data_IF_894163801981
#
_entry.id   IF_894163801981
#
_cell.length_a   1.000
_cell.length_b   1.000
_cell.length_c   1.000
_cell.angle_alpha   90.00
_cell.angle_beta   90.00
_cell.angle_gamma   90.00
#
_symmetry.space_group_name_H-M   'P 1'
#
loop_
_entity.id
_entity.type
_entity.pdbx_description
1 polymer ?
#
# COMPACT_ATOMS: atom_id res chain seq x y z
N UNK A 1 -14.79 -32.09 12.26
CA UNK A 1 -14.16 -31.06 11.96
C UNK A 1 -12.45 -31.88 11.08
N UNK A 2 -12.61 -31.79 9.66
CA UNK A 2 -11.67 -32.56 8.91
C UNK A 2 -10.43 -31.28 9.38
N UNK A 3 -9.53 -32.04 9.09
CA UNK A 3 -8.19 -31.71 9.17
C UNK A 3 -7.65 -31.37 7.44
N UNK A 4 -7.32 -29.67 7.19
CA UNK A 4 -7.44 -29.73 5.95
C UNK A 4 -5.59 -29.82 6.02
N UNK A 5 -5.57 -31.06 4.65
CA UNK A 5 -3.50 -30.99 4.50
C UNK A 5 -2.70 -29.75 4.33
N UNK A 6 -3.03 -28.42 4.70
CA UNK A 6 -2.48 -27.11 4.29
C UNK A 6 -1.80 -26.68 5.54
N UNK A 7 -2.29 -27.87 6.39
CA UNK A 7 -0.95 -26.81 7.73
C UNK A 7 0.24 -27.68 8.02
N UNK A 8 0.73 -28.77 7.15
CA UNK A 8 1.75 -29.52 7.75
C UNK A 8 2.96 -28.98 7.58
N UNK A 9 2.95 -28.06 6.19
CA UNK A 9 4.31 -27.98 5.64
C UNK A 9 4.80 -26.40 5.21
N UNK A 10 3.92 -25.33 6.20
CA UNK A 10 4.23 -24.24 5.96
C UNK A 10 4.87 -23.77 7.17
N UNK A 11 6.05 -23.15 6.79
CA UNK A 11 7.08 -22.76 7.68
C UNK A 11 6.40 -21.76 8.37
N UNK A 12 7.32 -22.02 9.96
CA UNK A 12 6.24 -21.55 10.99
C UNK A 12 7.03 -19.73 10.71
N UNK A 13 6.28 -19.04 10.04
CA UNK A 13 6.31 -17.81 9.47
C UNK A 13 5.59 -16.67 10.70
N UNK A 14 5.80 -15.60 11.22
CA UNK A 14 4.64 -14.65 11.56
C UNK A 14 3.87 -14.15 10.30
N UNK A 15 2.89 -14.48 10.23
CA UNK A 15 2.22 -13.97 9.02
C UNK A 15 1.17 -13.33 9.65
N UNK A 16 0.93 -11.81 8.88
CA UNK A 16 -0.62 -11.53 9.12
C UNK A 16 -1.25 -10.89 7.50
N UNK A 17 -2.89 -11.41 7.64
CA UNK A 17 -3.59 -10.64 6.62
C UNK A 17 -4.44 -9.68 7.06
N UNK A 18 -4.30 -8.83 5.35
CA UNK A 18 -5.51 -7.48 5.76
C UNK A 18 -6.60 -8.46 4.58
N UNK A 19 -7.63 -8.55 5.18
CA UNK A 19 -8.69 -9.08 4.87
C UNK A 19 -10.02 -7.58 4.51
N UNK A 20 -10.44 -7.11 3.49
CA UNK A 20 -10.95 -6.02 3.46
C UNK A 20 -12.07 -6.24 2.15
N UNK A 21 -13.57 -5.85 2.19
CA UNK A 21 -14.51 -5.39 1.46
C UNK A 21 -15.27 -4.09 1.25
N UNK A 22 -16.33 -4.40 0.81
CA UNK A 22 -16.60 -2.47 0.70
C UNK A 22 -17.42 -2.40 2.24
N UNK A 23 -17.15 -3.13 3.20
CA UNK A 23 -18.04 -2.72 4.45
C UNK A 23 -16.84 -2.40 5.25
N UNK A 24 -15.76 -2.82 4.96
CA UNK A 24 -14.27 -2.19 5.41
C UNK A 24 -13.14 -3.24 5.93
N UNK A 25 -12.37 -3.13 6.94
CA UNK A 25 -11.13 -4.15 6.57
C UNK A 25 -10.77 -4.12 7.80
N UNK A 26 -10.52 -5.73 8.22
CA UNK A 26 -9.76 -6.16 9.52
C UNK A 26 -8.44 -6.65 9.20
N UNK A 27 -7.74 -6.76 10.46
CA UNK A 27 -6.76 -7.69 10.06
C UNK A 27 -5.98 -8.76 11.10
N UNK A 28 -5.63 -10.19 11.02
CA UNK A 28 -5.47 -11.41 11.42
C UNK A 28 -3.98 -11.62 11.50
N UNK A 29 -3.75 -11.97 12.65
CA UNK A 29 -2.10 -11.96 13.13
C UNK A 29 -2.16 -12.93 13.09
N UNK A 30 -1.01 -13.89 13.20
CA UNK A 30 -0.47 -15.62 13.95
C UNK A 30 1.00 -14.77 14.86
N UNK A 31 0.57 -15.01 15.88
CA UNK A 31 1.21 -14.69 17.02
C UNK A 31 1.45 -16.01 17.70
N UNK A 32 2.85 -15.95 18.82
CA UNK A 32 3.32 -16.89 19.32
C UNK A 32 2.30 -17.17 20.43
N UNK A 33 1.13 -16.83 20.96
CA UNK A 33 0.06 -16.80 21.37
C UNK A 33 -1.61 -17.70 21.04
N UNK A 34 -1.67 -17.58 19.56
CA UNK A 34 -2.55 -17.74 18.70
C UNK A 34 -2.94 -16.68 17.77
N UNK A 35 -3.76 -16.76 17.06
CA UNK A 35 -4.31 -15.53 16.01
C UNK A 35 -5.04 -14.63 16.62
N UNK A 36 -4.93 -13.64 16.09
CA UNK A 36 -5.46 -12.33 16.63
C UNK A 36 -6.14 -11.62 15.77
N UNK A 37 -7.35 -11.28 16.25
CA UNK A 37 -8.46 -10.43 14.63
C UNK A 37 -8.76 -9.08 15.55
N UNK A 38 -8.39 -7.58 14.50
CA UNK A 38 -8.43 -6.78 14.77
C UNK A 38 -8.80 -5.67 13.69
N UNK A 39 -9.90 -4.99 13.96
CA UNK A 39 -10.78 -3.98 13.42
C UNK A 39 -9.53 -3.16 12.64
N UNK A 40 -9.67 -2.78 11.50
CA UNK A 40 -8.66 -2.13 10.72
C UNK A 40 -8.97 -0.59 9.91
N UNK A 41 -9.55 0.16 11.19
CA UNK A 41 -10.21 1.79 10.49
C UNK A 41 -8.83 2.63 9.33
N UNK A 42 -7.87 1.99 9.19
CA UNK A 42 -6.98 2.85 8.39
C UNK A 42 -7.29 2.21 6.59
N UNK A 43 -7.21 0.61 7.03
CA UNK A 43 -7.10 0.04 5.79
C UNK A 43 -5.94 -0.38 5.15
N UNK A 44 -5.00 -0.01 6.37
CA UNK A 44 -3.37 -0.31 5.73
C UNK A 44 -3.07 -1.17 6.76
N UNK A 45 -1.60 -2.02 5.75
CA UNK A 45 -1.15 -3.07 7.06
C UNK A 45 0.72 -3.26 6.34
N UNK A 46 1.34 -3.06 7.21
CA UNK A 46 2.63 -3.14 7.07
C UNK A 46 3.12 -4.76 7.74
N UNK A 47 4.29 -4.44 7.68
CA UNK A 47 5.27 -5.33 8.03
C UNK A 47 4.83 -5.44 9.76
N UNK A 48 6.45 -5.86 10.81
CA UNK A 48 6.48 -5.46 12.22
C UNK A 48 6.81 -4.70 12.61
N UNK A 49 6.06 -3.67 13.67
CA UNK A 49 5.72 -4.40 14.58
C UNK A 49 4.19 -4.75 15.11
N UNK A 50 3.70 -5.37 15.61
CA UNK A 50 1.99 -5.77 15.68
C UNK A 50 1.06 -4.77 15.35
N UNK A 51 0.27 -5.38 14.36
CA UNK A 51 -0.89 -4.18 14.31
C UNK A 51 -1.16 -2.80 15.20
N UNK A 52 -1.86 -3.45 16.63
CA UNK A 52 -1.99 -2.95 17.48
C UNK A 52 -1.08 -1.19 17.86
N UNK A 53 -0.07 -2.24 18.06
CA UNK A 53 1.25 -1.17 18.32
C UNK A 53 1.25 0.11 16.87
N UNK A 54 1.38 -0.36 15.69
CA UNK A 54 1.02 0.42 14.67
C UNK A 54 0.30 1.57 14.45
N UNK A 55 -1.27 0.88 14.83
CA UNK A 55 -2.45 1.96 15.48
C UNK A 55 -2.23 2.91 16.25
N UNK A 56 -1.52 2.53 17.75
CA UNK A 56 -1.14 3.17 18.65
C UNK A 56 -0.35 3.97 18.50
N UNK A 57 0.70 3.49 17.58
CA UNK A 57 1.63 5.13 17.22
C UNK A 57 1.16 6.53 16.30
N UNK A 58 -0.07 5.88 16.06
CA UNK A 58 -0.39 7.26 15.17
C UNK A 58 -1.54 8.26 15.89
N UNK A 59 -1.73 7.99 17.49
CA UNK A 59 -1.65 8.98 18.36
C UNK A 59 -0.16 10.10 18.41
N UNK A 60 0.81 9.77 18.19
CA UNK A 60 2.15 10.80 18.19
C UNK A 60 2.06 11.58 17.15
N UNK A 61 1.19 11.23 16.09
CA UNK A 61 1.08 12.42 14.85
C UNK A 61 -0.53 13.03 14.28
N UNK A 62 -1.23 12.50 15.41
CA UNK A 62 -2.43 13.48 15.69
C UNK A 62 -2.42 14.99 14.82
N UNK A 63 -1.10 15.84 14.85
CA UNK A 63 -1.25 16.98 14.55
C UNK A 63 -1.04 17.00 13.11
N UNK A 64 -0.85 16.02 12.53
CA UNK A 64 -1.13 15.99 10.57
C UNK A 64 -2.33 16.46 10.15
N UNK A 65 -2.05 16.91 9.03
CA UNK A 65 -2.63 17.92 8.40
C UNK A 65 -2.68 17.82 6.68
N UNK A 66 -3.60 17.82 6.07
CA UNK A 66 -3.32 17.92 4.67
C UNK A 66 -3.67 19.88 5.00
N UNK A 67 -4.15 20.18 5.72
CA UNK A 67 -4.13 21.86 5.48
C UNK A 67 -2.86 22.55 6.11
N UNK A 68 -3.04 23.98 5.92
CA UNK A 68 -1.96 24.31 6.62
C UNK A 68 -1.74 24.65 7.72
N UNK A 69 -0.76 24.60 8.71
CA UNK A 69 -0.26 24.63 10.39
C UNK A 69 -1.14 25.41 11.16
N UNK A 70 -1.95 25.48 12.20
CA UNK A 70 -1.77 26.61 12.53
C UNK A 70 -1.02 27.06 13.54
N UNK A 71 -0.54 27.98 14.05
CA UNK A 71 0.45 28.19 15.14
C UNK A 71 -0.16 28.18 16.25
N UNK A 72 0.28 26.90 17.12
CA UNK A 72 0.25 26.87 18.31
C UNK A 72 1.12 26.75 19.65
N UNK A 73 2.52 27.16 18.54
CA UNK A 73 3.60 27.09 19.54
C UNK A 73 3.66 28.08 20.64
N UNK A 74 3.53 29.19 19.82
CA UNK A 74 3.48 30.90 20.66
C UNK A 74 2.93 31.37 20.31
N UNK A 75 2.02 32.47 21.22
CA UNK A 75 0.92 33.47 20.63
C UNK A 75 2.05 34.79 20.44
N UNK A 76 3.26 34.45 21.41
CA UNK A 76 4.28 35.67 21.29
C UNK A 76 5.08 35.73 19.68
N UNK A 77 4.94 34.79 19.04
CA UNK A 77 5.83 34.29 17.86
C UNK A 77 4.84 34.84 16.42
N UNK A 78 5.28 35.19 15.47
CA UNK A 78 4.41 35.47 14.59
C UNK A 78 4.90 34.50 13.74
N UNK A 79 4.44 32.88 13.73
CA UNK A 79 5.19 32.01 13.40
C UNK A 79 4.25 31.65 11.44
N UNK A 80 4.63 31.87 10.36
CA UNK A 80 3.97 31.62 9.45
C UNK A 80 4.26 31.00 8.56
N UNK A 81 3.16 30.02 7.41
CA UNK A 81 3.37 28.67 6.53
C UNK A 81 4.77 29.65 5.17
N UNK A 82 5.51 29.04 5.02
CA UNK A 82 6.38 29.29 3.99
C UNK A 82 6.19 28.55 2.62
N UNK A 83 5.45 27.21 2.94
CA UNK A 83 5.40 26.56 2.05
C UNK A 83 4.13 25.63 1.76
N UNK A 84 3.28 25.00 0.74
CA UNK A 84 1.83 24.15 0.80
C UNK A 84 2.51 23.24 1.52
N UNK A 85 1.49 22.33 2.29
CA UNK A 85 2.17 20.76 2.43
C UNK A 85 2.55 20.98 3.92
N UNK A 86 2.55 22.22 4.53
CA UNK A 86 3.52 22.21 6.01
C UNK A 86 2.52 21.58 7.17
N UNK A 87 1.19 20.88 6.83
CA UNK A 87 0.74 20.39 7.69
C UNK A 87 1.10 19.01 7.71
N UNK A 88 1.46 18.23 7.04
CA UNK A 88 2.86 17.58 7.32
C UNK A 88 3.81 17.12 7.91
N UNK A 89 4.17 18.06 8.01
CA UNK A 89 5.57 18.43 8.69
C UNK A 89 5.58 17.23 10.10
N UNK A 90 7.03 16.11 10.06
CA UNK A 90 6.91 15.44 11.08
C UNK A 90 6.35 13.71 10.39
N UNK A 91 5.66 13.94 9.13
CA UNK A 91 5.48 12.37 8.72
C UNK A 91 6.53 12.17 8.07
N UNK A 92 7.15 10.89 8.86
CA UNK A 92 8.22 10.25 9.21
C UNK A 92 8.58 9.51 6.99
N UNK A 93 9.82 9.84 6.81
CA UNK A 93 10.23 9.15 5.67
C UNK A 93 10.95 8.44 5.25
N UNK A 94 11.31 7.76 5.93
CA UNK A 94 12.21 6.74 5.86
C UNK A 94 11.44 5.14 5.91
N UNK A 95 11.88 3.78 5.02
CA UNK A 95 11.90 2.91 5.03
C UNK A 95 11.20 2.11 5.64
N UNK A 96 11.11 2.37 7.36
CA UNK A 96 11.17 1.28 8.13
C UNK A 96 9.80 0.89 7.95
N UNK A 97 8.93 0.02 8.43
CA UNK A 97 7.46 -0.47 8.49
C UNK A 97 6.60 0.16 9.09
N UNK A 98 7.00 0.74 9.98
CA UNK A 98 6.40 1.44 11.20
C UNK A 98 6.22 2.90 10.37
N UNK A 99 7.20 3.87 9.71
CA UNK A 99 7.16 5.07 8.50
C UNK A 99 6.49 4.92 7.68
N UNK A 100 6.62 3.93 6.65
CA UNK A 100 5.50 3.46 5.85
C UNK A 100 3.98 3.02 6.32
N UNK A 101 3.75 2.27 7.12
CA UNK A 101 2.11 2.37 7.83
C UNK A 101 1.82 3.60 8.17
N UNK A 102 2.58 4.82 8.78
CA UNK A 102 1.81 6.00 9.17
C UNK A 102 1.89 6.55 7.62
N UNK A 103 2.58 6.78 6.60
CA UNK A 103 2.42 7.38 5.39
C UNK A 103 1.36 7.16 4.92
N UNK A 104 1.22 5.53 4.46
CA UNK A 104 0.36 4.73 3.93
C UNK A 104 -0.83 5.36 4.45
N UNK A 105 -1.05 5.37 5.57
CA UNK A 105 -2.62 5.55 6.71
C UNK A 105 -3.07 7.17 6.58
N UNK A 106 -2.07 8.18 6.18
CA UNK A 106 -1.93 9.88 6.38
C UNK A 106 -2.72 9.53 4.77
N UNK A 107 -1.84 9.37 3.74
CA UNK A 107 -2.15 9.44 2.37
C UNK A 107 -3.33 8.76 1.98
N UNK A 108 -3.21 7.42 2.38
CA UNK A 108 -4.92 7.01 2.39
C UNK A 108 -6.35 7.87 2.77
N UNK A 109 -6.22 8.20 3.96
CA UNK A 109 -7.47 8.68 4.44
C UNK A 109 -7.50 9.90 3.89
N UNK A 110 -6.60 10.70 3.29
CA UNK A 110 -6.21 12.60 3.08
C UNK A 110 -6.75 12.32 1.26
N UNK A 111 -6.43 11.18 0.78
CA UNK A 111 -6.72 10.98 -1.00
C UNK A 111 -7.55 11.21 -1.35
N UNK A 112 -8.05 11.65 -2.21
CA UNK A 112 -9.56 12.19 -2.65
C UNK A 112 -9.03 11.47 -4.56
N UNK A 113 -9.84 11.42 -4.78
CA UNK A 113 -10.18 10.24 -6.47
C UNK A 113 -11.69 10.55 -7.26
N UNK A 114 -11.73 10.79 -8.89
CA UNK A 114 -13.59 10.99 -8.70
C UNK A 114 -13.78 9.64 -8.85
N UNK A 115 -15.05 9.82 -9.37
CA UNK A 115 -16.23 8.75 -8.89
C UNK A 115 -15.96 7.65 -10.51
N UNK A 116 -14.83 6.94 -11.23
CA UNK A 116 -14.72 6.49 -11.98
C UNK A 116 -13.86 5.77 -11.52
N UNK A 117 -13.57 4.99 -12.37
CA UNK A 117 -12.89 3.43 -11.94
C UNK A 117 -11.25 4.11 -11.97
N UNK A 118 -11.07 4.28 -13.64
CA UNK A 118 -10.01 4.76 -13.77
C UNK A 118 -8.94 5.70 -12.75
N UNK A 119 -10.02 6.51 -12.39
CA UNK A 119 -9.38 7.57 -11.63
C UNK A 119 -9.15 7.36 -9.87
N UNK A 120 -10.04 6.32 -9.27
CA UNK A 120 -9.92 5.25 -8.44
C UNK A 120 -8.39 4.88 -8.65
N UNK A 121 -8.51 3.89 -9.62
CA UNK A 121 -7.51 3.01 -9.93
C UNK A 121 -5.63 3.83 -9.63
N UNK A 122 -5.66 5.11 -10.60
CA UNK A 122 -4.62 5.60 -10.64
C UNK A 122 -4.60 6.71 -9.35
N UNK A 123 -5.36 6.54 -8.46
CA UNK A 123 -5.47 7.07 -7.21
C UNK A 123 -4.75 6.29 -6.54
N UNK A 124 -5.29 4.44 -6.42
CA UNK A 124 -4.30 4.00 -5.63
C UNK A 124 -2.74 3.88 -6.02
N UNK A 125 -2.37 3.87 -7.07
CA UNK A 125 -1.41 3.94 -7.59
C UNK A 125 -0.37 4.95 -7.16
N UNK A 126 -1.02 6.38 -7.00
CA UNK A 126 -0.14 7.39 -6.38
C UNK A 126 -0.04 6.71 -4.70
N UNK A 127 -1.06 6.53 -4.23
CA UNK A 127 -0.99 6.15 -2.81
C UNK A 127 0.19 5.06 -2.57
N UNK A 128 0.40 4.31 -3.20
CA UNK A 128 1.11 3.29 -2.91
C UNK A 128 2.44 3.95 -3.22
N UNK A 129 2.80 4.72 -4.28
CA UNK A 129 3.92 5.36 -4.62
C UNK A 129 4.69 5.90 -3.59
N UNK A 130 3.86 6.39 -2.48
CA UNK A 130 4.19 6.97 -1.29
C UNK A 130 5.00 5.96 -0.13
N UNK A 131 4.56 4.68 -0.38
CA UNK A 131 5.71 4.14 0.31
C UNK A 131 6.44 2.46 -0.47
N UNK A 132 6.53 2.97 -1.84
CA UNK A 132 7.98 2.58 -2.42
C UNK A 132 9.03 2.63 -1.92
N UNK A 133 9.50 1.32 -1.95
CA UNK A 133 10.89 1.08 -1.98
C UNK A 133 12.10 1.24 -3.02
N UNK A 134 12.98 2.20 -2.90
CA UNK A 134 13.67 2.21 -4.14
C UNK A 134 15.20 1.59 -4.34
N UNK A 135 15.62 1.02 -5.35
CA UNK A 135 16.77 0.75 -5.19
C UNK A 135 18.08 1.27 -5.07
N UNK A 136 18.52 0.80 -3.83
CA UNK A 136 19.54 1.30 -3.09
C UNK A 136 19.48 2.47 -1.52
N UNK A 137 17.91 2.46 -1.38
CA UNK A 137 17.58 3.08 -0.45
C UNK A 137 17.52 2.29 0.39
N UNK A 138 17.45 0.75 0.37
CA UNK A 138 17.56 -0.05 1.79
C UNK A 138 18.15 -1.05 1.48
N UNK A 139 19.41 -1.26 1.60
CA UNK A 139 20.82 -2.65 1.74
C UNK A 139 20.22 -3.26 2.83
N UNK A 140 20.23 -4.66 2.14
CA UNK A 140 20.41 -6.32 3.01
C UNK A 140 21.84 -6.36 2.73
N UNK A 141 21.90 -7.61 3.75
CA UNK A 141 23.02 -8.66 3.98
C UNK A 141 23.48 -9.18 2.16
N UNK A 142 24.39 -9.25 1.69
CA UNK A 142 25.61 -9.59 0.88
C UNK A 142 25.27 -8.40 -0.73
N UNK A 143 25.42 -7.18 -0.07
CA UNK A 143 25.44 -6.44 -0.99
C UNK A 143 23.56 -6.11 -2.05
N UNK A 144 22.41 -6.58 -1.43
CA UNK A 144 21.48 -6.93 -2.23
C UNK A 144 20.08 -5.60 -1.73
N UNK A 145 19.44 -4.98 -2.29
CA UNK A 145 18.49 -3.82 -1.88
C UNK A 145 17.14 -4.66 -1.89
N UNK A 146 16.37 -4.23 -0.81
CA UNK A 146 14.94 -4.47 -0.65
C UNK A 146 14.22 -3.23 -1.75
N UNK A 147 13.30 -4.16 -2.47
CA UNK A 147 12.72 -3.03 -3.57
C UNK A 147 11.56 -3.41 -3.57
N UNK A 148 10.72 -2.23 -4.08
CA UNK A 148 9.00 -3.08 -4.00
C UNK A 148 8.77 -3.69 -5.54
N UNK A 149 9.05 -4.77 -5.42
CA UNK A 149 8.99 -5.79 -7.12
C UNK A 149 7.36 -5.30 -7.67
N UNK A 150 6.69 -5.31 -7.42
CA UNK A 150 5.72 -4.88 -7.78
C UNK A 150 4.20 -4.40 -6.95
N UNK A 151 3.32 -3.52 -7.76
CA UNK A 151 2.23 -2.82 -6.85
C UNK A 151 1.39 -3.45 -7.53
N UNK A 152 -0.04 -3.96 -6.64
CA UNK A 152 -0.86 -4.26 -7.21
C UNK A 152 -2.71 -3.58 -7.24
N UNK A 153 -3.71 -3.77 -7.32
CA UNK A 153 -4.88 -3.71 -6.53
C UNK A 153 -6.42 -4.57 -7.48
N UNK A 154 -6.81 -5.02 -6.84
CA UNK A 154 -8.51 -5.57 -7.43
C UNK A 154 -9.76 -4.46 -7.03
N UNK A 155 -10.31 -4.55 -8.40
CA UNK A 155 -11.85 -3.91 -7.82
C UNK A 155 -12.57 -5.08 -8.16
N UNK A 156 -12.88 -5.29 -6.61
CA UNK A 156 -13.53 -6.52 -6.66
C UNK A 156 -15.17 -6.50 -7.04
N UNK A 157 -15.87 -5.64 -7.48
CA UNK A 157 -16.96 -4.93 -8.08
C UNK A 157 -16.87 -5.45 -9.10
N UNK A 158 -15.45 -5.05 -10.11
CA UNK A 158 -15.55 -5.62 -11.52
C UNK A 158 -14.91 -6.51 -11.88
N UNK A 159 -14.46 -7.24 -10.93
CA UNK A 159 -13.68 -7.76 -10.82
C UNK A 159 -11.75 -7.75 -11.80
N UNK A 160 -11.63 -6.87 -11.52
CA UNK A 160 -10.17 -6.31 -12.60
C UNK A 160 -9.14 -6.45 -11.74
N UNK A 161 -7.93 -7.15 -12.03
CA UNK A 161 -6.68 -6.75 -11.05
C UNK A 161 -5.32 -6.19 -11.54
N UNK A 162 -4.96 -4.83 -11.66
CA UNK A 162 -4.23 -3.78 -11.90
C UNK A 162 -3.01 -4.24 -11.09
N UNK A 163 -2.11 -4.38 -11.87
CA UNK A 163 -0.60 -3.74 -11.45
C UNK A 163 0.61 -3.21 -12.12
N UNK A 164 1.14 -2.83 -11.44
CA UNK A 164 2.66 -2.23 -12.04
C UNK A 164 4.04 -3.14 -11.33
N UNK A 165 4.82 -3.33 -12.35
CA UNK A 165 6.12 -3.83 -11.80
C UNK A 165 7.33 -2.25 -11.23
N UNK A 166 8.77 -3.07 -10.47
CA UNK A 166 9.59 -1.77 -10.41
C UNK A 166 10.22 -1.47 -11.97
N UNK A 167 10.31 -2.52 -12.68
CA UNK A 167 10.87 -2.13 -13.91
C UNK A 167 9.62 -1.89 -14.78
N UNK A 168 8.93 -1.42 -14.98
CA UNK A 168 7.45 -1.23 -15.77
C UNK A 168 6.31 -0.78 -14.53
N UNK A 169 6.71 1.53 -15.18
CA UNK A 169 5.51 1.62 -14.34
C UNK A 169 3.88 1.70 -14.96
N UNK A 170 3.91 1.26 -16.30
CA UNK A 170 2.84 1.59 -16.92
C UNK A 170 1.44 0.24 -16.09
N UNK A 171 0.66 0.37 -15.73
CA UNK A 171 -0.65 0.01 -15.33
C UNK A 171 -0.88 -1.18 -16.52
N UNK A 172 -0.94 -2.62 -15.89
CA UNK A 172 -1.65 -3.66 -16.34
C UNK A 172 -2.41 -3.87 -15.81
N UNK A 173 -3.53 -4.04 -16.89
CA UNK A 173 -4.86 -5.38 -16.29
C UNK A 173 -5.39 -6.35 -16.76
N UNK A 174 -6.10 -7.42 -15.78
CA UNK A 174 -6.55 -8.51 -16.19
C UNK A 174 -8.04 -8.12 -15.89
N UNK A 175 -8.62 -8.89 -16.90
CA UNK A 175 -10.18 -8.79 -16.40
C UNK A 175 -11.09 -10.21 -15.85
N UNK A 176 -10.51 -10.71 -15.08
CA UNK A 176 -11.63 -12.16 -14.50
C UNK A 176 -12.52 -12.87 -15.10
N UNK A 177 -13.52 -11.20 -15.22
CA UNK A 177 -14.57 -11.74 -15.99
C UNK A 177 -15.04 -12.26 -17.37
N UNK A 178 -13.61 -11.94 -18.05
CA UNK A 178 -13.61 -12.10 -19.41
C UNK A 178 -12.91 -13.51 -19.80
N UNK A 179 -12.10 -14.20 -18.98
CA UNK A 179 -11.74 -15.58 -18.97
C UNK A 179 -13.23 -17.11 -18.58
N UNK A 180 -13.00 -18.11 -19.08
CA UNK A 180 -13.71 -19.26 -18.48
C UNK A 180 -13.84 -19.46 -17.14
N UNK A 181 -14.15 -19.01 -16.06
CA UNK A 181 -14.02 -19.31 -14.66
C UNK A 181 -14.24 -20.56 -14.41
N UNK A 182 -14.81 -21.68 -15.60
CA UNK A 182 -15.00 -23.74 -14.77
C UNK A 182 -14.20 -23.83 -15.64
N UNK A 183 -13.39 -23.23 -16.17
CA UNK A 183 -12.24 -23.87 -17.42
C UNK A 183 -11.40 -24.99 -16.43
N UNK A 184 -11.03 -26.18 -16.62
CA UNK A 184 -10.39 -26.86 -15.26
C UNK A 184 -8.74 -26.80 -15.66
N UNK A 185 -8.37 -25.60 -16.54
CA UNK A 185 -7.16 -25.41 -16.92
C UNK A 185 -6.90 -24.28 -16.45
N UNK A 186 -5.62 -23.90 -15.53
CA UNK A 186 -5.14 -22.50 -14.96
C UNK A 186 -4.82 -21.66 -16.32
N UNK A 187 -5.52 -20.63 -16.46
CA UNK A 187 -5.10 -19.64 -17.10
C UNK A 187 -3.40 -18.97 -16.81
N UNK A 188 -3.11 -18.38 -17.24
CA UNK A 188 -1.23 -18.06 -17.20
C UNK A 188 -1.20 -16.71 -17.78
N UNK A 189 -0.91 -15.36 -16.81
CA UNK A 189 -0.77 -14.43 -17.61
C UNK A 189 0.81 -14.06 -17.54
N UNK A 190 1.93 -13.77 -18.02
CA UNK A 190 3.35 -13.51 -18.22
C UNK A 190 3.33 -12.16 -17.19
N UNK A 191 3.84 -11.67 -16.16
CA UNK A 191 4.09 -10.45 -15.42
C UNK A 191 5.25 -9.61 -16.64
N UNK A 192 4.66 -8.36 -17.37
CA UNK A 192 4.95 -7.48 -17.81
C UNK A 192 6.39 -6.80 -17.06
N UNK A 193 7.42 -6.88 -17.30
CA UNK A 193 8.32 -6.17 -16.42
C UNK A 193 8.71 -5.46 -17.52
N UNK A 194 9.40 -5.50 -19.14
CA UNK A 194 9.95 -4.62 -19.97
C UNK A 194 9.35 -3.26 -19.67
N UNK A 195 9.87 -2.45 -19.57
CA UNK A 195 9.24 -0.75 -19.77
C UNK A 195 9.15 -0.48 -20.75
N UNK A 196 7.61 0.12 -20.67
CA UNK A 196 7.31 0.63 -22.34
C UNK A 196 7.18 1.96 -22.28
N UNK A 197 7.94 3.14 -22.38
CA UNK A 197 7.74 4.25 -22.82
C UNK A 197 7.62 4.98 -24.28
N UNK A 198 5.86 6.22 -23.67
CA UNK A 198 5.33 6.00 -24.74
C UNK A 198 6.24 7.67 -25.78
N UNK A 199 6.89 7.74 -27.00
CA UNK A 199 7.30 8.85 -27.87
C UNK A 199 5.85 8.99 -28.12
N UNK A 200 5.93 10.61 -27.60
CA UNK A 200 4.84 11.39 -28.89
C UNK A 200 5.54 12.25 -30.15
N UNK A 201 7.18 12.07 -30.75
CA UNK A 201 7.35 12.99 -31.56
C UNK A 201 8.35 11.27 -32.28
N UNK A 202 7.82 10.34 -32.51
CA UNK A 202 8.54 9.13 -32.83
C UNK A 202 7.89 8.19 -33.98
N UNK A 203 8.35 7.32 -35.09
CA UNK A 203 7.88 7.52 -36.37
C UNK A 203 6.59 6.65 -35.97
N UNK A 204 6.68 5.98 -35.03
CA UNK A 204 5.20 5.01 -34.48
C UNK A 204 4.24 5.58 -33.06
N UNK A 205 3.77 6.84 -33.34
CA UNK A 205 2.86 7.56 -32.56
C UNK A 205 1.58 7.19 -33.58
#
# INVERSE_FOLDING_TARGET
MTDTPFTENLPVAQLHWLIADETGAIVLESMADGLHLYENPTGVLTNNPPFPMQLFALNNYAQLSPRPPVNCFSKDLSLREYSRGMGAIGLPGDLSSQSRFLRAAFTRLNAKSDDTEEASVSQFFHIRTSVEQTRGCCELENGKYEITLYSSCCNAKTGVYYYTTYENRRITAIRLRAENLDAQTLFRFPLVQQQSICYLNGENA
#
